data_IF_722597612265
#
_entry.id   IF_722597612265
#
_cell.length_a   1.000
_cell.length_b   1.000
_cell.length_c   1.000
_cell.angle_alpha   90.00
_cell.angle_beta   90.00
_cell.angle_gamma   90.00
#
_symmetry.space_group_name_H-M   'P 1'
#
loop_
_entity.id
_entity.type
_entity.pdbx_description
1 polymer ?
#
# COMPACT_ATOMS: atom_id res chain seq x y z
N UNK A 1 1.48 -8.67 9.72
CA UNK A 1 1.11 -7.03 9.02
C UNK A 1 1.51 -7.88 7.13
N UNK A 2 2.02 -7.73 6.81
CA UNK A 2 2.39 -8.42 4.77
C UNK A 2 1.29 -9.14 4.59
N UNK A 3 1.11 -10.70 5.54
CA UNK A 3 -0.24 -11.21 5.01
C UNK A 3 -1.34 -11.27 5.16
N UNK A 4 -1.43 -9.84 5.95
CA UNK A 4 -3.39 -9.12 6.47
C UNK A 4 -3.51 -8.07 5.38
N UNK A 5 -2.51 -7.66 3.96
CA UNK A 5 -2.44 -7.09 2.82
C UNK A 5 -3.58 -7.86 2.03
N UNK A 6 -4.49 -7.30 2.20
CA UNK A 6 -6.15 -7.42 0.95
C UNK A 6 -5.85 -6.40 -0.25
N UNK A 7 -5.23 -6.90 -1.35
CA UNK A 7 -5.74 -5.92 -2.66
C UNK A 7 -6.50 -6.82 -2.99
N UNK A 8 -7.70 -6.30 -2.93
CA UNK A 8 -9.16 -6.51 -3.00
C UNK A 8 -9.05 -5.82 -4.29
N UNK A 9 -10.35 -5.55 -5.07
CA UNK A 9 -10.57 -4.82 -6.60
C UNK A 9 -10.79 -3.79 -6.05
N UNK A 10 -11.10 -2.91 -5.29
CA UNK A 10 -11.28 -1.57 -4.77
C UNK A 10 -10.54 -1.22 -4.27
N UNK A 11 -9.61 -1.72 -3.51
CA UNK A 11 -7.98 -0.91 -3.58
C UNK A 11 -6.93 -1.14 -4.47
N UNK A 12 -7.48 -2.13 -5.40
CA UNK A 12 -6.29 -1.99 -6.60
C UNK A 12 -7.20 -0.74 -7.68
N UNK A 13 -7.91 -0.55 -7.82
CA UNK A 13 -8.54 0.78 -8.03
C UNK A 13 -8.29 1.85 -7.65
N UNK A 14 -8.11 1.86 -6.40
CA UNK A 14 -7.52 3.49 -5.88
C UNK A 14 -6.25 3.35 -5.99
N UNK A 15 -5.76 2.48 -5.85
CA UNK A 15 -3.78 2.80 -6.18
C UNK A 15 -3.90 2.84 -7.54
N UNK A 16 -4.80 2.12 -8.70
CA UNK A 16 -4.55 2.43 -10.32
C UNK A 16 -4.51 4.20 -10.36
N UNK A 17 -5.84 4.52 -9.56
CA UNK A 17 -6.21 6.22 -9.61
C UNK A 17 -5.31 6.97 -9.22
N UNK A 18 -4.71 6.45 -8.07
CA UNK A 18 -3.70 7.55 -7.23
C UNK A 18 -2.25 7.68 -8.10
N UNK A 19 -1.80 6.56 -8.81
CA UNK A 19 -0.74 6.35 -9.35
C UNK A 19 -1.04 7.15 -10.84
N UNK A 20 -2.19 6.71 -11.92
CA UNK A 20 -2.34 7.60 -12.55
C UNK A 20 -2.39 9.19 -12.23
N UNK A 21 -2.78 9.73 -11.25
CA UNK A 21 -3.06 10.74 -10.81
C UNK A 21 -1.92 11.44 -10.56
N UNK A 22 -0.69 10.55 -9.95
CA UNK A 22 0.61 11.08 -10.12
C UNK A 22 1.62 11.46 -11.14
N UNK A 23 1.50 10.66 -12.01
CA UNK A 23 1.84 10.49 -13.45
C UNK A 23 2.93 8.91 -13.15
N UNK A 24 2.86 8.56 -11.92
CA UNK A 24 4.03 7.55 -11.58
C UNK A 24 3.50 5.73 -11.63
N UNK A 25 5.05 5.35 -11.74
CA UNK A 25 4.42 3.59 -11.65
C UNK A 25 4.54 3.53 -9.91
N UNK A 26 4.04 2.54 -9.26
CA UNK A 26 3.58 1.81 -8.27
C UNK A 26 5.74 1.74 -7.46
N UNK A 27 6.42 1.55 -8.23
CA UNK A 27 7.82 1.33 -7.52
C UNK A 27 8.34 2.63 -7.29
N UNK A 28 8.14 3.47 -8.36
CA UNK A 28 8.62 4.83 -8.02
C UNK A 28 7.73 6.14 -6.70
N UNK A 29 6.45 5.64 -6.74
CA UNK A 29 5.58 5.66 -5.46
C UNK A 29 6.32 5.29 -4.04
N UNK A 30 6.69 3.94 -4.21
CA UNK A 30 7.38 3.42 -2.99
C UNK A 30 8.39 3.92 -2.37
N UNK A 31 9.63 4.62 -3.56
CA UNK A 31 10.80 5.08 -2.98
C UNK A 31 10.77 6.21 -2.54
N UNK A 32 9.43 7.08 -2.91
CA UNK A 32 9.26 8.54 -2.39
C UNK A 32 8.50 8.55 -1.20
N UNK A 33 9.28 8.87 0.09
CA UNK A 33 8.19 8.81 1.66
C UNK A 33 7.11 9.03 1.64
N UNK A 34 6.38 10.47 0.95
CA UNK A 34 5.02 10.90 0.29
C UNK A 34 4.37 9.67 0.13
N UNK A 35 5.06 8.88 -1.20
CA UNK A 35 3.99 7.93 -2.09
C UNK A 35 3.84 7.25 -1.43
N UNK A 36 4.97 7.09 -0.93
CA UNK A 36 4.85 5.54 0.26
C UNK A 36 4.22 5.56 1.22
N UNK A 37 3.98 6.87 2.00
CA UNK A 37 2.99 6.89 2.99
C UNK A 37 1.30 6.91 2.26
N UNK A 38 1.26 7.31 1.63
CA UNK A 38 -0.41 7.71 0.71
C UNK A 38 -0.62 6.43 0.24
N UNK A 39 -0.02 5.54 -0.15
CA UNK A 39 -0.21 4.18 -0.35
C UNK A 39 -0.21 2.98 0.93
N UNK A 40 0.56 3.40 1.53
CA UNK A 40 0.16 2.82 3.07
C UNK A 40 -1.23 2.88 3.50
N UNK A 41 -1.39 4.26 3.54
CA UNK A 41 -2.75 4.78 3.55
C UNK A 41 -4.09 3.58 2.99
N UNK A 42 -3.51 4.08 1.54
CA UNK A 42 -4.63 3.11 0.78
C UNK A 42 -4.95 1.88 1.12
N UNK A 43 -3.51 0.89 1.29
CA UNK A 43 -3.61 -0.35 1.72
C UNK A 43 -4.40 -0.05 2.77
N UNK A 44 -4.61 0.30 4.12
CA UNK A 44 -4.87 0.22 5.42
C UNK A 44 -6.59 0.56 5.31
N UNK A 45 -6.80 1.41 4.37
CA UNK A 45 -8.07 2.13 4.19
C UNK A 45 -8.98 0.51 3.91
N UNK A 46 -8.37 -0.57 2.86
CA UNK A 46 -8.68 -1.69 2.79
C UNK A 46 -8.63 -3.44 3.59
N UNK A 47 -8.29 -2.93 4.68
CA UNK A 47 -7.92 -3.69 6.10
C UNK A 47 -9.20 -4.17 6.57
N UNK A 48 -9.79 -5.20 7.25
CA UNK A 48 -10.84 -5.60 7.54
C UNK A 48 -10.97 -4.69 9.05
N UNK A 49 -12.07 -4.30 9.43
CA UNK A 49 -12.40 -3.46 10.82
C UNK A 49 -10.87 -3.60 11.98
N UNK A 50 -11.00 -5.11 12.29
CA UNK A 50 -10.24 -5.53 13.49
C UNK A 50 -8.66 -5.64 13.44
N UNK A 51 -8.31 -5.50 11.67
CA UNK A 51 -6.88 -5.88 11.72
C UNK A 51 -6.55 -3.95 11.40
N UNK A 52 -7.51 -3.30 11.08
CA UNK A 52 -7.11 -1.55 11.39
C UNK A 52 -7.03 -1.30 12.90
N UNK A 53 -7.74 -2.04 13.51
CA UNK A 53 -7.56 -1.50 15.10
C UNK A 53 -6.46 -2.14 15.41
N UNK A 54 -5.59 -3.47 15.27
CA UNK A 54 -4.35 -3.81 15.95
C UNK A 54 -3.41 -2.92 15.03
N UNK A 55 -3.45 -2.57 13.91
CA UNK A 55 -2.46 -1.80 13.03
C UNK A 55 -3.36 -0.27 12.24
N UNK A 56 -2.41 0.64 13.74
CA UNK A 56 -3.10 1.63 13.38
C UNK A 56 -2.44 2.20 11.88
N UNK A 57 -2.96 3.41 10.78
CA UNK A 57 -2.41 3.94 9.94
C UNK A 57 -0.97 4.86 10.43
N UNK A 58 -0.74 5.25 11.19
CA UNK A 58 0.92 5.17 11.39
C UNK A 58 1.35 4.43 11.63
N UNK A 59 1.06 3.20 12.39
CA UNK A 59 2.03 2.38 12.03
C UNK A 59 2.18 1.32 10.62
N UNK A 60 1.19 1.11 9.89
CA UNK A 60 1.28 0.50 8.16
C UNK A 60 2.42 1.68 7.75
N UNK A 61 2.18 2.95 8.09
CA UNK A 61 2.96 4.27 7.12
C UNK A 61 4.65 3.79 7.72
N UNK A 62 4.86 3.75 8.85
CA UNK A 62 6.49 3.07 9.16
C UNK A 62 6.66 2.29 8.83
N UNK A 63 5.67 1.02 8.98
CA UNK A 63 6.21 -0.97 8.47
C UNK A 63 6.51 -0.25 6.67
N UNK A 64 5.50 0.25 6.15
CA UNK A 64 5.78 0.74 4.22
C UNK A 64 6.93 0.93 4.30
N UNK A 65 7.35 2.25 5.17
CA UNK A 65 8.61 2.59 4.62
C UNK A 65 9.92 1.73 5.23
N UNK A 66 9.66 1.19 6.61
CA UNK A 66 11.21 0.11 6.74
C UNK A 66 11.16 -0.75 5.96
N UNK A 67 9.98 -1.12 5.31
CA UNK A 67 10.46 -2.23 4.46
C UNK A 67 9.94 -2.04 3.05
N UNK A 68 9.84 -0.96 2.77
CA UNK A 68 9.68 -0.87 1.43
C UNK A 68 10.03 -1.31 -0.06
N UNK A 69 11.07 -1.89 -0.13
CA UNK A 69 11.83 -3.09 -1.04
C UNK A 69 10.89 -4.44 -1.23
N UNK A 70 10.68 -5.01 0.27
CA UNK A 70 9.96 -6.52 0.03
C UNK A 70 8.36 -6.12 0.06
N UNK A 71 7.91 -4.78 0.63
CA UNK A 71 6.68 -4.48 -0.03
C UNK A 71 6.13 -4.18 -1.69
N UNK A 72 7.32 -3.34 -1.90
CA UNK A 72 7.15 -3.00 -3.40
C UNK A 72 7.18 -4.22 -4.09
N UNK A 73 8.16 -5.28 -4.23
CA UNK A 73 8.13 -6.51 -4.72
C UNK A 73 6.49 -7.54 -4.34
N UNK A 74 6.91 -7.61 -3.32
CA UNK A 74 5.12 -8.42 -2.35
C UNK A 74 3.97 -7.72 -3.14
N UNK A 75 3.75 -6.42 -3.50
CA UNK A 75 2.32 -5.71 -3.55
C UNK A 75 2.61 -6.11 -5.68
N UNK A 76 3.92 -5.55 -6.12
CA UNK A 76 3.79 -5.77 -7.54
C UNK A 76 3.21 -6.99 -7.83
N UNK A 77 3.97 -8.08 -7.62
CA UNK A 77 3.59 -9.79 -7.97
C UNK A 77 1.76 -10.01 -8.02
N UNK A 78 1.33 -8.92 -7.03
CA UNK A 78 -0.10 -9.78 -6.58
C UNK A 78 -0.64 -8.53 -7.54
N UNK A 79 0.03 -7.18 -7.87
CA UNK A 79 -1.10 -6.18 -9.18
C UNK A 79 -0.95 -7.01 -10.35
N UNK A 80 -0.21 -8.04 -10.48
CA UNK A 80 0.10 -8.95 -11.63
C UNK A 80 -0.72 -10.13 -12.93
N UNK A 81 -1.48 -10.84 -11.30
CA UNK A 81 -2.11 -11.61 -11.20
C UNK A 81 -3.66 -11.34 -10.69
#
# INVERSE_FOLDING_TARGET
MLKSIELNSHIRNRLAAYLKGRGMDFQTAMREEKGNKEIASIVHSGLPTLVRKLYSEQKMQKFFWEKRDLIADYISRRMQG
#
